data_IF_993167284509
#
_entry.id   IF_993167284509
#
_cell.length_a   1.000
_cell.length_b   1.000
_cell.length_c   1.000
_cell.angle_alpha   90.00
_cell.angle_beta   90.00
_cell.angle_gamma   90.00
#
_symmetry.space_group_name_H-M   'P 1'
#
loop_
_entity.id
_entity.type
_entity.pdbx_description
1 polymer ?
#
# COMPACT_ATOMS: atom_id res chain seq x y z
N UNK A 1 -11.25 -20.79 21.42
CA UNK A 1 -10.52 -21.12 22.53
C UNK A 1 -8.60 -21.60 22.42
N UNK A 2 -8.71 -20.06 21.38
CA UNK A 2 -7.01 -20.36 21.18
C UNK A 2 -6.76 -18.83 21.68
N UNK A 3 -6.92 -18.10 22.87
CA UNK A 3 -6.48 -16.73 22.94
C UNK A 3 -5.58 -16.55 24.45
N UNK A 4 -6.27 -17.61 25.36
CA UNK A 4 -5.09 -17.98 26.82
C UNK A 4 -3.96 -17.38 26.93
N UNK A 5 -3.02 -18.20 26.13
CA UNK A 5 -1.72 -18.22 25.66
C UNK A 5 -1.11 -17.55 25.60
N UNK A 6 -1.08 -16.30 24.82
CA UNK A 6 -0.87 -14.97 24.28
C UNK A 6 -0.58 -13.55 25.35
N UNK A 7 -1.52 -14.03 25.38
CA UNK A 7 -1.50 -13.31 26.99
C UNK A 7 -0.59 -13.72 28.10
N UNK A 8 -0.82 -14.65 28.67
CA UNK A 8 -0.35 -15.25 29.56
C UNK A 8 1.09 -15.24 29.62
N UNK A 9 1.44 -15.17 28.48
CA UNK A 9 3.16 -15.31 27.60
C UNK A 9 3.25 -13.58 28.34
N UNK A 10 2.78 -12.57 27.56
CA UNK A 10 2.42 -11.21 27.66
C UNK A 10 2.59 -11.16 29.27
N UNK A 11 2.32 -11.65 30.11
CA UNK A 11 2.27 -11.23 31.53
C UNK A 11 3.68 -11.80 32.28
N UNK A 12 4.07 -12.84 31.79
CA UNK A 12 5.11 -13.55 32.33
C UNK A 12 6.12 -12.45 31.97
N UNK A 13 6.29 -12.14 30.63
CA UNK A 13 7.36 -11.18 29.85
C UNK A 13 7.12 -9.94 31.29
N UNK A 14 6.04 -9.28 31.57
CA UNK A 14 5.71 -7.90 32.32
C UNK A 14 5.90 -7.87 33.75
N UNK A 15 6.23 -9.17 34.37
CA UNK A 15 7.11 -9.42 35.59
C UNK A 15 7.85 -9.26 36.13
N UNK A 16 7.99 -9.03 37.46
CA UNK A 16 9.55 -8.59 37.72
C UNK A 16 10.48 -9.45 37.74
N UNK A 17 10.70 -11.30 37.40
CA UNK A 17 11.64 -11.48 36.49
C UNK A 17 11.71 -11.03 35.14
N UNK A 18 10.70 -10.87 34.24
CA UNK A 18 10.77 -10.93 33.10
C UNK A 18 11.51 -9.81 32.75
N UNK A 19 11.15 -8.56 33.59
CA UNK A 19 12.25 -7.27 33.36
C UNK A 19 14.04 -7.39 34.03
N UNK A 20 14.35 -8.24 35.15
CA UNK A 20 15.49 -9.06 35.17
C UNK A 20 16.00 -9.29 34.40
N UNK A 21 15.15 -10.29 33.61
CA UNK A 21 15.98 -10.81 32.61
C UNK A 21 16.46 -9.61 31.27
N UNK A 22 15.37 -8.89 30.63
CA UNK A 22 15.58 -8.22 29.82
C UNK A 22 16.48 -6.95 30.32
N UNK A 23 16.70 -6.31 31.02
CA UNK A 23 17.68 -6.05 31.78
C UNK A 23 18.69 -6.30 31.63
N UNK A 24 18.77 -7.41 32.12
CA UNK A 24 20.68 -8.25 31.87
C UNK A 24 20.79 -8.65 30.78
N UNK A 25 20.12 -8.95 29.51
CA UNK A 25 20.12 -8.90 28.72
C UNK A 25 20.72 -7.70 27.24
N UNK A 26 19.71 -6.94 27.93
CA UNK A 26 20.25 -5.41 27.50
C UNK A 26 21.57 -4.67 27.67
N UNK A 27 21.84 -5.10 28.99
CA UNK A 27 23.40 -4.82 29.53
C UNK A 27 24.54 -5.36 28.47
N UNK A 28 24.29 -7.15 28.12
CA UNK A 28 24.97 -8.07 27.48
C UNK A 28 25.39 -7.75 26.23
N UNK A 29 24.19 -7.21 25.55
CA UNK A 29 24.39 -6.75 24.20
C UNK A 29 25.09 -5.44 24.05
N UNK A 30 24.65 -4.55 25.03
CA UNK A 30 25.45 -3.16 24.86
C UNK A 30 27.10 -3.25 25.00
N UNK A 31 26.99 -4.05 26.27
CA UNK A 31 28.70 -4.28 26.64
C UNK A 31 29.39 -5.66 25.91
N UNK A 32 28.63 -6.28 24.73
CA UNK A 32 29.45 -7.18 24.53
C UNK A 32 29.01 -7.95 22.84
N UNK A 33 27.94 -7.24 22.14
CA UNK A 33 26.96 -7.17 20.97
C UNK A 33 26.45 -8.04 21.19
N UNK A 34 25.52 -8.70 20.55
CA UNK A 34 24.49 -9.62 19.76
C UNK A 34 25.12 -11.02 20.05
N UNK A 35 26.06 -11.50 18.87
CA UNK A 35 26.67 -12.11 19.15
C UNK A 35 26.98 -12.93 20.23
N UNK A 36 27.38 -12.31 20.89
CA UNK A 36 27.93 -12.72 22.66
C UNK A 36 27.19 -13.00 23.44
N UNK A 37 25.55 -12.94 23.02
CA UNK A 37 24.17 -12.89 23.75
C UNK A 37 24.01 -14.21 24.24
N UNK A 38 23.98 -15.41 24.97
CA UNK A 38 23.82 -16.12 25.75
C UNK A 38 22.70 -16.26 26.62
N UNK A 39 21.76 -17.55 26.72
CA UNK A 39 20.77 -17.66 27.84
C UNK A 39 21.72 -17.91 29.25
N UNK A 40 22.65 -18.67 28.81
CA UNK A 40 23.48 -18.94 30.37
C UNK A 40 24.60 -17.45 30.78
N UNK A 41 24.51 -16.98 30.01
CA UNK A 41 24.94 -15.15 30.69
C UNK A 41 23.83 -14.83 31.21
N UNK A 42 23.37 -14.49 30.56
CA UNK A 42 21.87 -13.82 30.99
C UNK A 42 21.23 -14.42 32.46
N UNK A 43 20.99 -15.65 32.51
CA UNK A 43 20.71 -16.28 33.49
C UNK A 43 21.91 -16.19 34.62
N UNK A 44 22.98 -15.86 34.33
CA UNK A 44 24.14 -15.45 35.37
C UNK A 44 24.04 -14.05 35.84
N UNK A 45 23.69 -13.29 35.51
CA UNK A 45 23.92 -11.71 35.15
C UNK A 45 22.56 -11.44 36.30
N UNK A 46 21.53 -11.90 35.40
CA UNK A 46 19.71 -11.61 35.76
C UNK A 46 19.61 -12.22 37.10
N UNK A 47 20.54 -13.54 37.67
CA UNK A 47 20.45 -14.01 38.87
C UNK A 47 19.14 -15.12 38.85
N UNK A 48 18.50 -15.36 37.50
CA UNK A 48 17.32 -15.97 37.22
C UNK A 48 18.23 -17.57 36.42
N UNK A 49 17.32 -18.35 37.08
CA UNK A 49 17.66 -19.90 36.26
C UNK A 49 17.38 -19.95 34.71
N UNK A 50 18.18 -20.75 34.00
CA UNK A 50 18.12 -21.18 32.31
C UNK A 50 16.75 -21.64 32.19
N UNK A 51 15.68 -22.43 32.90
CA UNK A 51 14.92 -22.04 33.00
C UNK A 51 13.24 -21.08 32.93
N UNK A 52 13.69 -20.56 34.37
CA UNK A 52 12.61 -19.32 34.69
C UNK A 52 12.73 -18.32 32.58
N UNK A 53 14.02 -18.34 32.09
CA UNK A 53 13.96 -17.89 30.93
C UNK A 53 13.12 -18.28 29.66
N UNK A 54 13.41 -19.73 29.67
CA UNK A 54 13.07 -20.11 29.27
C UNK A 54 11.33 -20.42 28.51
N UNK A 55 11.01 -20.74 29.99
CA UNK A 55 8.85 -20.36 29.97
C UNK A 55 8.83 -18.99 29.76
N UNK A 56 9.52 -18.29 29.39
CA UNK A 56 9.18 -16.63 28.43
C UNK A 56 9.79 -16.94 27.13
N UNK A 57 11.14 -16.68 26.92
CA UNK A 57 11.66 -16.66 25.66
C UNK A 57 12.19 -18.11 25.10
N UNK A 58 11.22 -18.44 24.26
CA UNK A 58 11.64 -19.72 23.46
C UNK A 58 13.18 -20.12 22.97
N UNK A 59 14.16 -19.03 22.63
CA UNK A 59 15.37 -18.79 22.42
C UNK A 59 16.00 -17.84 23.00
N UNK A 60 17.33 -17.56 22.13
CA UNK A 60 17.91 -16.46 22.18
C UNK A 60 17.36 -15.25 21.20
N UNK A 61 16.89 -15.62 20.20
CA UNK A 61 16.27 -14.63 19.27
C UNK A 61 15.07 -14.18 19.59
N UNK A 62 14.22 -14.98 20.77
CA UNK A 62 12.85 -14.57 20.95
C UNK A 62 13.51 -13.40 22.02
N UNK A 63 14.17 -13.47 22.76
CA UNK A 63 14.74 -12.39 23.98
C UNK A 63 15.44 -11.79 23.36
N UNK A 64 16.05 -11.43 22.39
CA UNK A 64 16.36 -10.56 21.62
C UNK A 64 15.58 -9.58 20.78
N UNK A 65 14.43 -10.20 20.28
CA UNK A 65 13.18 -9.18 19.57
C UNK A 65 12.56 -8.51 20.77
N UNK A 66 12.67 -9.59 21.86
CA UNK A 66 11.66 -8.70 23.16
C UNK A 66 12.73 -7.47 23.57
N UNK A 67 14.24 -7.48 23.56
CA UNK A 67 15.06 -6.23 24.06
C UNK A 67 14.54 -5.02 22.80
N UNK A 68 14.42 -5.61 21.54
CA UNK A 68 14.84 -4.66 20.36
C UNK A 68 12.94 -4.31 20.25
N UNK A 69 12.05 -4.63 20.84
CA UNK A 69 10.87 -4.13 20.92
C UNK A 69 10.79 -3.11 22.16
N UNK A 70 11.64 -3.23 22.94
CA UNK A 70 11.78 -2.68 23.70
C UNK A 70 12.54 -1.38 23.48
N UNK A 71 13.76 -1.19 22.76
CA UNK A 71 14.10 0.11 22.37
C UNK A 71 13.46 0.57 21.31
N UNK A 72 11.89 -0.07 20.44
CA UNK A 72 11.62 0.31 19.39
C UNK A 72 10.09 1.02 19.96
N UNK A 73 9.92 1.15 21.25
CA UNK A 73 8.71 2.57 21.52
C UNK A 73 9.25 3.57 21.30
N UNK A 74 9.93 4.59 21.77
CA UNK A 74 10.12 5.43 21.45
C UNK A 74 10.52 5.88 20.25
N UNK A 75 10.78 5.29 19.02
CA UNK A 75 10.83 5.20 17.37
C UNK A 75 8.63 5.30 17.49
N UNK A 76 8.40 4.84 17.40
CA UNK A 76 6.43 4.97 17.32
C UNK A 76 6.14 6.31 17.98
N UNK A 77 6.55 6.38 18.75
CA UNK A 77 6.40 7.64 19.48
C UNK A 77 6.64 9.16 18.96
N UNK A 78 8.18 8.98 18.59
CA UNK A 78 8.77 9.95 17.75
C UNK A 78 7.97 10.18 16.56
N UNK A 79 7.62 9.16 15.75
CA UNK A 79 6.72 9.01 14.41
C UNK A 79 5.41 10.03 14.92
N UNK A 80 4.53 9.42 16.12
CA UNK A 80 3.86 10.25 16.65
C UNK A 80 3.28 11.66 16.33
N UNK A 81 4.23 11.87 17.70
CA UNK A 81 4.75 12.95 17.70
C UNK A 81 5.11 14.30 16.92
N UNK A 82 6.11 13.81 15.09
CA UNK A 82 6.15 14.30 14.67
C UNK A 82 5.54 14.30 13.17
N UNK A 83 3.99 13.62 12.96
CA UNK A 83 2.93 13.85 12.28
C UNK A 83 2.30 14.60 13.00
N UNK A 84 1.48 15.75 11.86
CA UNK A 84 0.58 16.30 11.90
C UNK A 84 -0.74 16.64 10.58
N UNK A 85 -1.58 16.02 10.45
CA UNK A 85 -2.91 15.75 9.40
C UNK A 85 -2.73 17.23 8.68
N UNK A 86 -2.43 18.30 9.09
CA UNK A 86 -2.36 19.35 8.35
C UNK A 86 -1.55 19.70 7.29
N UNK A 87 -0.39 18.99 7.81
CA UNK A 87 0.55 19.33 6.80
C UNK A 87 1.17 18.24 5.63
N UNK A 88 1.43 18.60 4.41
CA UNK A 88 1.81 17.48 3.77
C UNK A 88 2.07 16.06 3.73
N UNK A 89 2.31 14.49 3.05
CA UNK A 89 2.90 13.61 3.44
C UNK A 89 4.07 13.44 3.24
N UNK A 90 4.44 14.53 2.10
CA UNK A 90 6.41 14.54 2.37
C UNK A 90 6.75 15.65 3.30
N UNK A 91 6.31 16.92 3.92
CA UNK A 91 6.50 17.15 4.84
C UNK A 91 6.73 17.08 6.71
N UNK A 92 5.70 15.58 6.38
CA UNK A 92 5.92 14.95 7.81
C UNK A 92 6.74 13.82 7.39
N UNK A 93 7.18 13.44 6.22
CA UNK A 93 8.08 12.33 5.84
C UNK A 93 10.06 12.75 6.05
N UNK A 94 9.81 13.64 5.70
CA UNK A 94 11.53 14.87 5.94
C UNK A 94 11.09 14.91 7.46
N UNK A 95 10.28 15.19 8.25
CA UNK A 95 10.18 15.84 9.62
C UNK A 95 10.05 14.41 10.37
N UNK A 96 9.39 13.46 10.34
CA UNK A 96 10.18 12.32 10.82
C UNK A 96 11.20 11.71 10.93
N UNK A 97 11.79 11.53 9.04
CA UNK A 97 12.87 10.96 8.57
C UNK A 97 13.88 11.61 9.60
N UNK A 98 14.37 12.97 10.01
CA UNK A 98 15.20 13.76 10.44
C UNK A 98 15.16 13.61 12.38
N UNK A 99 13.61 13.59 12.30
CA UNK A 99 13.90 13.51 14.06
C UNK A 99 14.36 11.70 14.37
N UNK A 100 13.59 10.63 13.63
CA UNK A 100 14.27 9.32 13.89
C UNK A 100 15.92 9.26 13.70
N UNK A 101 16.28 10.13 12.40
CA UNK A 101 17.80 10.60 12.39
C UNK A 101 18.48 10.71 13.61
N UNK A 102 18.20 11.92 14.11
CA UNK A 102 18.76 12.67 15.53
C UNK A 102 18.71 11.66 16.77
N UNK A 103 17.89 10.86 16.78
CA UNK A 103 17.46 9.69 17.90
C UNK A 103 18.58 8.69 17.43
N UNK A 104 18.77 7.98 16.38
CA UNK A 104 19.77 7.39 15.69
C UNK A 104 21.23 7.79 16.03
N UNK A 105 21.71 9.05 16.20
CA UNK A 105 22.74 9.41 16.41
C UNK A 105 23.33 9.21 17.76
N UNK A 106 22.41 9.44 19.06
CA UNK A 106 22.31 9.24 20.35
C UNK A 106 22.38 7.77 20.77
N UNK A 107 22.27 6.85 19.95
CA UNK A 107 22.49 5.85 20.09
C UNK A 107 24.14 4.85 19.77
N UNK A 108 24.50 3.85 20.22
CA UNK A 108 25.38 3.17 19.92
C UNK A 108 25.37 2.59 19.08
N UNK A 109 26.46 2.08 17.93
CA UNK A 109 26.31 1.20 16.38
C UNK A 109 25.59 -0.31 17.04
N UNK A 110 25.34 -1.11 18.17
CA UNK A 110 25.27 -2.31 18.58
C UNK A 110 23.49 -1.97 18.68
N UNK A 111 23.15 -0.93 19.31
CA UNK A 111 21.41 -0.52 19.39
C UNK A 111 21.02 -0.74 17.70
N UNK A 112 21.79 0.08 17.53
CA UNK A 112 20.70 0.59 16.13
C UNK A 112 21.05 -0.63 15.03
N UNK A 113 21.90 -1.41 15.28
CA UNK A 113 22.39 -3.19 14.96
C UNK A 113 20.76 -3.81 14.96
N UNK A 114 20.71 -3.97 16.31
CA UNK A 114 19.30 -4.71 16.81
C UNK A 114 18.32 -4.17 16.67
N UNK A 115 17.66 -2.60 15.95
CA UNK A 115 17.02 -1.82 15.36
C UNK A 115 17.22 -2.68 14.64
N UNK A 116 17.67 -2.85 12.90
CA UNK A 116 17.16 -3.14 11.95
C UNK A 116 17.24 -4.71 11.72
N UNK A 117 17.81 -5.44 12.76
CA UNK A 117 17.13 -6.76 12.80
C UNK A 117 15.98 -7.06 13.62
N UNK A 118 15.56 -6.62 14.71
CA UNK A 118 14.40 -6.88 14.79
C UNK A 118 13.48 -6.28 13.77
N UNK A 119 13.23 -5.19 13.41
CA UNK A 119 12.45 -4.83 12.09
C UNK A 119 12.63 -5.72 11.02
N UNK A 120 13.41 -6.22 10.60
CA UNK A 120 13.52 -7.11 9.41
C UNK A 120 12.55 -8.35 9.98
N UNK A 121 12.96 -9.10 11.07
CA UNK A 121 12.40 -9.99 11.61
C UNK A 121 10.98 -10.71 11.76
N UNK A 122 10.54 -9.66 11.90
CA UNK A 122 8.68 -9.40 11.82
C UNK A 122 8.14 -9.60 10.91
N UNK A 123 6.86 -10.20 10.70
CA UNK A 123 6.09 -10.62 9.53
C UNK A 123 5.00 -9.17 9.42
N UNK A 124 5.19 -8.82 8.49
CA UNK A 124 4.74 -7.65 7.68
C UNK A 124 3.83 -6.95 8.08
N UNK A 125 2.53 -7.74 8.38
CA UNK A 125 1.49 -7.57 9.00
C UNK A 125 1.24 -7.41 10.13
N UNK A 126 2.44 -8.04 11.09
CA UNK A 126 2.59 -8.03 12.85
C UNK A 126 3.45 -6.42 13.16
N UNK A 127 4.60 -6.06 12.05
CA UNK A 127 5.39 -5.04 12.08
C UNK A 127 4.98 -3.89 12.55
N UNK A 128 5.14 -3.16 13.71
CA UNK A 128 4.36 -1.79 14.30
C UNK A 128 4.52 -0.75 13.10
N UNK A 129 5.72 -0.58 13.13
CA UNK A 129 6.36 0.72 12.36
C UNK A 129 5.96 0.62 11.21
N UNK A 130 5.83 -0.47 10.10
CA UNK A 130 4.95 -0.73 9.01
C UNK A 130 3.68 -0.51 8.77
N UNK A 131 2.94 -0.98 10.02
CA UNK A 131 1.50 -0.80 10.29
C UNK A 131 1.29 0.98 10.58
N UNK A 132 2.43 1.29 11.41
CA UNK A 132 2.09 2.92 11.25
C UNK A 132 2.52 3.79 10.17
N UNK A 133 3.40 3.42 9.59
CA UNK A 133 3.91 4.76 8.05
C UNK A 133 2.38 3.64 7.13
N UNK A 134 1.65 2.58 7.08
CA UNK A 134 0.83 2.30 6.52
C UNK A 134 -0.44 3.57 6.60
N UNK A 135 -0.44 3.41 8.15
CA UNK A 135 -1.52 4.22 8.03
C UNK A 135 -1.62 5.67 7.95
N UNK A 136 -0.45 6.05 7.61
CA UNK A 136 -0.23 7.60 7.07
C UNK A 136 0.15 7.68 5.30
N UNK A 137 0.23 6.81 5.29
CA UNK A 137 -0.15 6.38 3.52
C UNK A 137 -1.34 6.59 3.25
N UNK A 138 -2.24 5.67 4.02
CA UNK A 138 -3.79 5.55 4.06
C UNK A 138 -4.34 6.78 3.71
N UNK A 139 -4.00 7.65 4.66
CA UNK A 139 -4.46 9.11 5.22
C UNK A 139 -3.87 10.33 4.07
N UNK A 140 -2.99 10.03 3.58
CA UNK A 140 -2.15 10.79 2.00
C UNK A 140 -2.89 10.50 1.20
N UNK A 141 -3.41 8.90 0.70
CA UNK A 141 -4.36 8.80 -0.04
C UNK A 141 -5.58 9.23 -0.48
N UNK A 142 -6.53 9.41 1.11
CA UNK A 142 -7.59 9.55 1.34
C UNK A 142 -8.00 11.07 0.66
N UNK A 143 -6.53 11.93 1.59
CA UNK A 143 -6.20 13.21 0.90
C UNK A 143 -6.65 13.31 -1.07
N UNK A 144 -5.60 12.51 -1.31
CA UNK A 144 -5.50 12.41 -2.49
C UNK A 144 -3.98 13.02 -3.33
N UNK A 145 -3.35 12.83 -1.71
CA UNK A 145 -2.07 13.38 -2.01
C UNK A 145 -1.12 12.63 -2.89
N UNK A 146 -1.14 10.96 -2.78
CA UNK A 146 -0.70 10.23 -3.29
C UNK A 146 -1.25 8.66 -3.90
N UNK A 147 -1.18 8.12 -4.71
CA UNK A 147 -1.99 6.62 -5.61
C UNK A 147 -2.28 5.63 -3.86
N UNK A 148 -3.03 5.41 -4.71
CA UNK A 148 -3.89 4.37 -3.67
C UNK A 148 -2.92 2.87 -4.11
N UNK A 149 -2.88 1.95 -3.02
CA UNK A 149 -1.91 0.90 -3.72
C UNK A 149 -1.65 -0.18 -2.46
N UNK A 150 -0.79 -0.70 -2.46
CA UNK A 150 -0.80 -2.14 -1.06
C UNK A 150 0.00 -0.76 -0.52
N UNK A 151 -0.68 -0.67 0.77
CA UNK A 151 0.09 0.02 1.89
C UNK A 151 0.87 -0.46 2.75
N UNK A 152 1.26 -1.23 2.75
CA UNK A 152 2.04 -1.95 3.68
C UNK A 152 3.00 -2.73 2.70
N UNK A 153 3.38 -3.13 1.56
CA UNK A 153 4.23 -2.92 0.69
C UNK A 153 5.73 -1.94 0.54
N UNK A 154 4.34 -0.56 0.27
CA UNK A 154 5.26 1.01 0.61
C UNK A 154 5.83 0.84 1.22
N UNK A 155 5.04 0.87 2.71
CA UNK A 155 5.50 1.27 4.13
C UNK A 155 7.16 0.33 4.35
N UNK A 156 7.21 -0.93 3.72
CA UNK A 156 8.16 -1.56 3.68
C UNK A 156 9.63 -0.83 2.94
N UNK A 157 9.00 -0.64 1.44
CA UNK A 157 10.06 -0.03 1.08
C UNK A 157 10.78 0.93 1.36
N UNK A 158 10.10 1.74 1.49
CA UNK A 158 10.50 3.36 2.66
C UNK A 158 10.84 3.02 3.36
N UNK A 159 10.55 1.96 4.56
CA UNK A 159 11.14 2.12 6.02
C UNK A 159 12.26 1.54 5.80
N UNK A 160 12.46 0.60 4.76
CA UNK A 160 13.78 -0.22 4.30
C UNK A 160 14.94 0.71 3.61
N UNK A 161 14.43 1.76 2.96
CA UNK A 161 15.59 2.95 2.49
C UNK A 161 15.25 3.57 2.87
N UNK A 162 14.90 4.15 4.27
CA UNK A 162 15.28 5.60 5.30
C UNK A 162 16.12 4.51 6.08
N UNK A 163 16.13 3.00 6.53
CA UNK A 163 17.30 2.87 8.11
C UNK A 163 18.52 1.92 6.81
N UNK A 164 18.48 2.05 5.78
CA UNK A 164 19.65 2.06 4.80
C UNK A 164 20.67 3.70 4.59
N UNK A 165 19.89 4.59 4.46
CA UNK A 165 20.48 5.62 4.60
C UNK A 165 21.19 6.30 5.81
N UNK A 166 20.02 6.16 6.58
CA UNK A 166 20.25 6.34 8.29
C UNK A 166 21.48 5.61 8.97
N UNK A 167 21.35 4.40 8.62
CA UNK A 167 23.23 3.81 8.97
C UNK A 167 24.22 4.12 8.15
N UNK A 168 23.77 4.28 6.81
CA UNK A 168 25.33 4.71 6.20
C UNK A 168 25.71 5.71 6.59
N UNK A 169 24.40 7.32 7.00
CA UNK A 169 24.89 8.33 7.34
C UNK A 169 25.58 8.11 8.62
N UNK A 170 25.10 7.47 9.77
CA UNK A 170 25.63 7.42 10.95
C UNK A 170 27.02 6.67 10.88
N UNK A 171 27.40 5.49 10.14
CA UNK A 171 28.10 5.13 9.80
C UNK A 171 29.92 6.13 9.54
N UNK A 172 29.45 7.32 9.00
CA UNK A 172 30.70 8.19 8.45
C UNK A 172 30.51 9.45 9.21
N UNK A 173 32.22 9.24 9.60
CA UNK A 173 32.97 9.84 11.02
C UNK A 173 32.49 11.62 10.62
N UNK A 174 32.77 12.12 9.20
CA UNK A 174 32.87 13.25 8.75
C UNK A 174 31.63 13.73 8.71
N UNK A 175 30.65 13.04 8.67
CA UNK A 175 28.79 13.50 7.93
C UNK A 175 28.80 14.60 8.75
N UNK A 176 28.10 15.80 8.48
CA UNK A 176 27.58 17.21 8.51
C UNK A 176 26.15 17.11 8.45
N UNK A 177 25.47 17.38 9.85
CA UNK A 177 24.45 17.02 10.01
C UNK A 177 23.35 17.85 8.70
N UNK A 178 23.48 19.09 8.35
CA UNK A 178 23.10 19.50 7.68
C UNK A 178 23.02 18.70 6.27
N UNK A 179 24.39 18.19 5.84
CA UNK A 179 24.31 17.39 4.92
C UNK A 179 23.33 16.28 5.41
N UNK A 180 23.90 15.55 5.97
CA UNK A 180 22.76 14.41 6.31
C UNK A 180 21.10 14.71 6.05
N UNK A 181 20.96 16.15 6.60
CA UNK A 181 19.41 15.95 6.78
C UNK A 181 18.67 16.74 4.59
N UNK A 182 20.35 17.10 4.08
CA UNK A 182 19.93 17.16 2.71
C UNK A 182 19.45 15.95 1.75
N UNK A 183 20.86 14.73 2.20
CA UNK A 183 20.29 13.60 1.99
C UNK A 183 19.24 12.79 2.06
N UNK A 184 19.00 12.78 3.45
CA UNK A 184 17.46 12.30 4.17
C UNK A 184 16.21 13.12 3.13
N UNK A 185 16.26 14.16 2.88
CA UNK A 185 15.33 15.16 2.05
C UNK A 185 15.65 14.76 1.02
N UNK A 186 16.37 14.65 0.22
CA UNK A 186 16.82 13.96 -1.28
C UNK A 186 16.05 12.23 -1.66
N UNK A 187 16.64 11.56 -0.56
CA UNK A 187 16.04 10.40 -0.22
C UNK A 187 14.20 10.25 -0.50
N UNK A 188 13.83 10.94 0.51
CA UNK A 188 12.17 10.62 0.56
C UNK A 188 11.52 11.61 -0.56
N UNK A 189 12.15 12.63 -1.17
CA UNK A 189 11.90 12.78 -2.72
C UNK A 189 11.81 12.00 -3.61
N UNK A 190 13.06 11.40 -3.66
CA UNK A 190 13.10 10.28 -4.63
C UNK A 190 12.03 9.20 -4.85
N UNK A 191 11.95 8.79 -3.28
CA UNK A 191 11.16 7.59 -3.13
C UNK A 191 9.89 8.20 -3.45
N UNK A 192 8.93 9.43 -2.82
CA UNK A 192 7.74 9.62 -2.93
C UNK A 192 7.25 10.07 -4.52
N UNK A 193 8.65 10.56 -4.82
CA UNK A 193 8.07 10.88 -6.66
C UNK A 193 6.93 9.73 -6.86
N UNK A 194 7.58 8.56 -6.72
CA UNK A 194 6.80 6.91 -7.09
C UNK A 194 6.00 6.71 -6.69
N UNK A 195 5.23 7.67 -5.61
CA UNK A 195 3.89 7.71 -4.96
C UNK A 195 2.96 8.48 -5.21
N UNK A 196 3.56 9.98 -5.79
CA UNK A 196 2.32 10.96 -6.33
C UNK A 196 1.64 10.35 -7.39
N UNK A 197 0.31 11.09 -7.16
CA UNK A 197 -0.50 10.63 -8.28
C UNK A 197 -0.15 11.01 -9.73
N UNK A 198 0.24 10.30 -10.29
CA UNK A 198 0.99 10.50 -11.90
C UNK A 198 -0.41 11.00 -12.45
N UNK A 199 -0.15 12.43 -12.74
CA UNK A 199 -0.85 12.72 -13.70
C UNK A 199 -0.50 12.13 -15.43
N UNK A 200 -0.01 11.25 -15.34
CA UNK A 200 0.60 10.28 -16.72
C UNK A 200 -0.73 9.90 -17.42
N UNK A 201 -0.64 10.49 -18.36
CA UNK A 201 -1.60 10.73 -19.26
C UNK A 201 -1.64 8.84 -19.82
N UNK A 202 -0.32 8.21 -19.36
CA UNK A 202 -0.04 7.23 -20.55
C UNK A 202 -0.46 5.72 -19.57
N UNK A 203 -0.74 6.15 -18.48
CA UNK A 203 -1.25 5.35 -17.64
C UNK A 203 -2.77 4.59 -17.65
N UNK A 204 -3.25 5.88 -18.29
CA UNK A 204 -5.25 5.71 -18.66
C UNK A 204 -5.17 5.21 -19.99
N UNK A 205 -3.95 5.41 -20.63
CA UNK A 205 -4.31 5.04 -21.79
C UNK A 205 -3.45 3.83 -22.13
N UNK A 206 -2.96 3.37 -21.31
CA UNK A 206 -2.41 1.63 -21.21
C UNK A 206 -3.19 0.79 -20.11
N UNK A 207 -4.40 1.25 -19.54
CA UNK A 207 -5.09 0.48 -19.03
C UNK A 207 -6.39 0.13 -19.83
N UNK A 208 -6.40 0.93 -20.49
CA UNK A 208 -7.85 0.94 -21.81
C UNK A 208 -7.09 0.01 -22.75
N UNK A 209 -6.06 0.31 -23.11
CA UNK A 209 -5.65 -1.11 -24.33
C UNK A 209 -5.50 -2.33 -23.75
N UNK A 210 -5.31 -2.63 -22.18
CA UNK A 210 -4.99 -4.03 -21.50
C UNK A 210 -6.44 -4.86 -21.74
N UNK A 211 -7.29 -3.53 -21.54
CA UNK A 211 -9.15 -4.42 -21.47
C UNK A 211 -9.53 -4.33 -22.64
N UNK A 212 -8.74 -4.09 -23.84
CA UNK A 212 -9.46 -4.52 -25.03
C UNK A 212 -9.90 -3.03 -26.07
N UNK A 213 -9.43 -2.09 -25.31
CA UNK A 213 -10.23 -0.53 -26.41
C UNK A 213 -9.06 -0.70 -26.93
N UNK A 214 -8.97 -0.12 -28.46
CA UNK A 214 -8.61 0.23 -29.52
C UNK A 214 -8.11 2.07 -29.57
N UNK A 215 -7.84 2.30 -28.28
CA UNK A 215 -7.45 3.55 -27.92
C UNK A 215 -7.06 4.23 -29.19
N UNK A 216 -6.08 3.60 -29.85
CA UNK A 216 -4.92 4.65 -31.00
C UNK A 216 -6.12 4.79 -32.25
N UNK A 217 -6.88 3.73 -32.77
CA UNK A 217 -7.62 4.38 -33.82
C UNK A 217 -9.34 5.18 -33.43
N UNK A 218 -9.51 4.79 -31.79
CA UNK A 218 -10.52 6.10 -31.23
C UNK A 218 -9.81 7.54 -31.63
N UNK A 219 -8.56 7.56 -31.34
CA UNK A 219 -7.20 9.05 -30.69
C UNK A 219 -7.35 9.44 -32.60
N UNK A 220 -6.93 8.09 -33.23
CA UNK A 220 -6.96 9.06 -34.63
C UNK A 220 -8.66 9.70 -35.57
N UNK A 221 -9.66 9.41 -35.19
CA UNK A 221 -11.22 9.71 -35.52
C UNK A 221 -11.20 10.90 -34.70
N UNK A 222 -10.74 11.22 -33.43
CA UNK A 222 -10.94 12.25 -32.17
C UNK A 222 -9.98 13.40 -33.08
N UNK A 223 -8.74 13.17 -34.06
CA UNK A 223 -7.53 13.87 -34.51
C UNK A 223 -6.71 14.00 -33.14
N UNK A 224 -6.56 12.85 -32.74
CA UNK A 224 -5.79 12.93 -31.28
C UNK A 224 -6.22 13.93 -30.00
N UNK A 225 -7.64 14.60 -30.53
CA UNK A 225 -7.78 15.33 -29.11
C UNK A 225 -8.50 13.95 -28.00
N UNK A 226 -7.15 14.17 -27.37
CA UNK A 226 -7.37 13.37 -25.96
C UNK A 226 -8.57 13.73 -25.14
N UNK A 227 -8.79 15.01 -24.48
CA UNK A 227 -9.47 15.45 -23.63
C UNK A 227 -11.45 15.20 -24.02
N UNK A 228 -11.34 15.41 -25.43
CA UNK A 228 -12.92 15.43 -25.85
C UNK A 228 -13.16 13.72 -25.57
N UNK A 229 -11.51 12.44 -26.28
CA UNK A 229 -12.01 11.12 -26.23
C UNK A 229 -12.34 11.02 -24.48
N UNK A 230 -11.66 11.70 -23.27
CA UNK A 230 -12.01 11.20 -21.80
C UNK A 230 -13.31 11.57 -21.70
N UNK A 231 -13.90 12.64 -21.95
CA UNK A 231 -15.29 13.05 -21.96
C UNK A 231 -16.25 12.33 -22.56
N UNK A 232 -15.76 12.33 -23.71
CA UNK A 232 -17.32 11.41 -24.92
C UNK A 232 -16.78 9.57 -23.48
N UNK A 233 -15.84 9.05 -23.19
CA UNK A 233 -16.12 7.69 -22.46
C UNK A 233 -17.04 7.46 -21.53
N UNK A 234 -16.64 9.26 -20.28
CA UNK A 234 -17.92 9.31 -19.14
C UNK A 234 -18.73 9.09 -20.01
N UNK A 235 -19.37 10.11 -20.87
CA UNK A 235 -20.71 10.46 -21.29
C UNK A 235 -21.10 9.01 -21.85
N UNK A 236 -20.51 7.98 -22.67
CA UNK A 236 -21.03 7.01 -22.81
C UNK A 236 -21.54 6.18 -21.87
N UNK A 237 -20.56 5.71 -20.75
CA UNK A 237 -20.89 4.86 -19.71
C UNK A 237 -22.37 5.29 -18.95
N UNK A 238 -22.34 6.81 -18.81
CA UNK A 238 -23.53 7.74 -18.04
C UNK A 238 -24.60 7.78 -19.19
N UNK A 239 -24.57 7.02 -20.05
CA UNK A 239 -25.44 7.60 -21.30
C UNK A 239 -27.23 6.76 -20.54
N UNK A 240 -28.21 7.90 -21.13
CA UNK A 240 -29.40 7.22 -20.35
C UNK A 240 -29.98 6.03 -21.14
N UNK A 241 -29.71 6.05 -22.15
CA UNK A 241 -30.32 4.56 -23.36
C UNK A 241 -29.39 3.61 -22.58
N UNK A 242 -28.78 3.73 -22.00
CA UNK A 242 -28.74 2.21 -21.08
C UNK A 242 -29.87 1.58 -20.90
N UNK A 243 -30.34 2.87 -19.69
CA UNK A 243 -32.00 2.23 -18.68
C UNK A 243 -32.89 2.06 -19.35
N UNK A 244 -32.79 2.87 -20.73
CA UNK A 244 -34.18 3.20 -21.78
C UNK A 244 -34.23 1.65 -22.21
N UNK A 245 -32.69 1.25 -23.07
CA UNK A 245 -32.80 -0.07 -23.89
C UNK A 245 -33.53 -1.69 -22.80
N UNK A 246 -32.94 -1.43 -21.41
CA UNK A 246 -32.99 -2.14 -20.49
C UNK A 246 -34.72 -2.03 -20.58
N UNK A 247 -35.29 -1.27 -20.05
CA UNK A 247 -36.70 -1.02 -19.96
C UNK A 247 -37.60 -1.50 -21.17
N UNK A 248 -36.69 -1.15 -22.65
CA UNK A 248 -37.83 -1.49 -23.69
C UNK A 248 -37.79 -2.68 -23.98
N UNK A 249 -36.00 -3.39 -23.54
CA UNK A 249 -36.12 -5.43 -23.58
C UNK A 249 -37.14 -5.81 -22.81
N UNK A 250 -37.30 -4.96 -21.32
CA UNK A 250 -38.30 -6.04 -20.20
C UNK A 250 -39.90 -5.72 -20.46
N UNK A 251 -40.21 -4.45 -21.69
CA UNK A 251 -41.49 -4.31 -22.29
C UNK A 251 -41.56 -5.48 -23.36
N UNK A 252 -40.75 -5.82 -23.72
CA UNK A 252 -40.90 -6.51 -25.14
C UNK A 252 -41.15 -5.51 -26.54
N UNK A 253 -40.87 -4.12 -25.99
CA UNK A 253 -40.60 -3.44 -27.40
C UNK A 253 -39.55 -2.96 -28.30
N UNK A 254 -39.23 -4.25 -29.08
CA UNK A 254 -38.76 -4.52 -29.87
C UNK A 254 -37.90 -3.39 -30.83
N UNK A 255 -38.65 -2.09 -30.95
CA UNK A 255 -38.39 -1.09 -32.34
C UNK A 255 -37.49 -0.07 -31.22
N UNK A 256 -38.00 0.15 -30.06
CA UNK A 256 -37.31 1.19 -29.32
C UNK A 256 -35.92 0.66 -28.52
N UNK A 257 -35.80 -0.65 -28.23
CA UNK A 257 -35.08 -1.31 -27.96
C UNK A 257 -33.81 -1.40 -29.30
N UNK A 258 -34.43 -1.86 -30.63
CA UNK A 258 -33.58 -1.67 -31.14
C UNK A 258 -32.99 0.13 -31.82
N UNK A 259 -33.59 1.38 -31.57
CA UNK A 259 -32.93 2.43 -31.68
C UNK A 259 -31.52 2.73 -29.95
N UNK A 260 -32.31 2.10 -29.38
CA UNK A 260 -31.32 2.55 -28.24
C UNK A 260 -29.75 1.59 -28.49
N UNK A 261 -30.07 0.32 -28.45
CA UNK A 261 -29.02 -0.71 -28.90
C UNK A 261 -28.11 0.06 -30.01
N UNK A 262 -28.61 0.27 -31.33
CA UNK A 262 -27.69 1.23 -32.47
C UNK A 262 -27.19 2.02 -32.27
N UNK A 263 -27.52 3.35 -31.35
CA UNK A 263 -27.12 4.45 -31.25
C UNK A 263 -25.83 3.62 -30.15
N UNK A 264 -26.00 3.00 -28.82
CA UNK A 264 -24.96 2.81 -28.43
C UNK A 264 -23.56 2.08 -29.11
N UNK A 265 -24.26 1.22 -30.31
CA UNK A 265 -23.07 0.88 -31.21
C UNK A 265 -22.63 1.38 -31.31
N UNK A 266 -23.33 2.37 -32.22
CA UNK A 266 -22.14 3.64 -33.04
C UNK A 266 -21.25 4.30 -32.29
N UNK A 267 -21.47 4.57 -30.45
CA UNK A 267 -20.73 5.35 -30.05
C UNK A 267 -19.73 4.38 -29.45
N UNK A 268 -20.17 2.95 -29.26
CA UNK A 268 -18.99 2.22 -28.23
C UNK A 268 -17.88 1.77 -29.64
N UNK A 269 -18.40 1.79 -31.47
CA UNK A 269 -17.60 1.46 -32.64
C UNK A 269 -16.64 2.82 -32.41
N UNK A 270 -17.34 4.62 -32.14
CA UNK A 270 -16.30 5.52 -32.47
C UNK A 270 -15.26 5.44 -31.69
N UNK A 271 -15.51 5.04 -30.04
CA UNK A 271 -14.81 4.98 -29.07
C UNK A 271 -13.59 3.73 -29.26
N UNK A 272 -13.52 2.64 -29.91
CA UNK A 272 -13.00 1.75 -30.09
C UNK A 272 -12.88 0.48 -28.95
N UNK A 273 -14.39 0.94 -28.22
CA UNK A 273 -14.95 -0.02 -27.23
C UNK A 273 -15.21 -1.84 -28.10
N UNK A 274 -14.26 -2.51 -28.47
CA UNK A 274 -14.64 -3.41 -29.89
C UNK A 274 -15.13 -4.57 -28.47
N UNK A 275 -14.93 -4.81 -26.88
CA UNK A 275 -15.31 -5.63 -26.03
C UNK A 275 -17.26 -5.05 -26.00
N UNK A 276 -17.37 -4.46 -25.85
CA UNK A 276 -18.51 -3.69 -26.22
C UNK A 276 -19.54 -3.97 -27.05
N UNK A 277 -18.99 -3.35 -28.52
CA UNK A 277 -19.55 -2.98 -29.50
C UNK A 277 -19.87 -4.75 -30.27
N UNK A 278 -19.09 -5.77 -30.20
CA UNK A 278 -19.32 -6.67 -30.48
C UNK A 278 -20.54 -7.65 -29.94
N UNK A 279 -20.90 -7.51 -28.49
CA UNK A 279 -22.54 -8.38 -27.94
C UNK A 279 -23.62 -7.19 -28.23
N UNK A 280 -23.21 -5.31 -28.25
CA UNK A 280 -24.44 -4.43 -28.86
C UNK A 280 -24.56 -4.69 -30.26
N UNK A 281 -23.38 -5.32 -31.02
CA UNK A 281 -23.95 -5.99 -32.93
C UNK A 281 -24.39 -7.17 -32.60
N UNK A 282 -24.53 -8.04 -31.74
CA UNK A 282 -25.51 -9.23 -31.49
C UNK A 282 -26.71 -8.74 -31.57
N UNK A 283 -26.97 -8.22 -30.62
CA UNK A 283 -28.40 -7.51 -30.16
C UNK A 283 -29.30 -6.66 -31.15
N UNK A 284 -28.29 -5.56 -31.34
CA UNK A 284 -28.72 -4.86 -32.81
C UNK A 284 -29.31 -5.74 -33.97
N UNK A 285 -28.25 -6.86 -33.77
CA UNK A 285 -29.17 -7.87 -34.94
C UNK A 285 -30.35 -8.92 -34.53
N UNK A 286 -30.14 -8.96 -33.54
CA UNK A 286 -31.82 -9.63 -32.91
C UNK A 286 -32.83 -8.86 -33.20
N UNK A 287 -32.89 -7.96 -32.49
CA UNK A 287 -33.92 -6.62 -32.56
C UNK A 287 -34.25 -6.08 -34.24
N UNK A 288 -33.28 -6.19 -34.91
CA UNK A 288 -33.58 -6.48 -36.24
C UNK A 288 -34.82 -6.57 -37.04
N UNK A 289 -34.21 -8.23 -36.53
CA UNK A 289 -35.45 -9.41 -37.39
C UNK A 289 -36.76 -8.92 -36.75
N UNK A 290 -37.00 -8.58 -35.49
CA UNK A 290 -38.44 -8.15 -34.55
C UNK A 290 -38.32 -9.11 -33.67
N UNK A 291 -37.20 -9.71 -33.56
CA UNK A 291 -37.01 -10.91 -32.44
C UNK A 291 -36.62 -10.23 -30.91
N UNK A 292 -37.16 -11.21 -29.77
CA UNK A 292 -36.46 -11.05 -28.42
C UNK A 292 -35.82 -12.28 -28.38
N UNK A 293 -35.81 -13.41 -29.26
CA UNK A 293 -34.99 -14.27 -28.36
C UNK A 293 -33.50 -14.38 -28.60
N UNK A 294 -33.06 -14.38 -27.57
CA UNK A 294 -31.64 -13.99 -26.87
C UNK A 294 -30.85 -12.89 -26.89
N UNK A 295 -31.99 -11.74 -27.34
CA UNK A 295 -31.81 -10.59 -26.95
C UNK A 295 -31.53 -10.22 -25.58
N UNK A 296 -31.90 -10.71 -24.52
CA UNK A 296 -31.33 -10.08 -23.06
C UNK A 296 -30.07 -10.74 -22.55
N UNK A 297 -30.06 -12.20 -23.40
CA UNK A 297 -28.75 -12.78 -23.17
C UNK A 297 -27.51 -11.76 -23.47
N UNK A 298 -27.79 -11.04 -24.77
CA UNK A 298 -26.70 -10.25 -25.87
C UNK A 298 -26.54 -9.03 -24.94
N UNK A 299 -28.09 -8.84 -24.51
CA UNK A 299 -27.87 -7.60 -23.33
C UNK A 299 -27.03 -7.65 -22.01
N UNK A 300 -26.86 -9.05 -21.66
CA UNK A 300 -26.60 -9.31 -20.30
C UNK A 300 -24.86 -9.51 -20.51
N UNK A 301 -24.62 -9.26 -21.70
CA UNK A 301 -22.58 -9.62 -22.52
C UNK A 301 -22.09 -8.37 -22.37
N UNK A 302 -23.45 -7.40 -23.06
CA UNK A 302 -23.48 -6.14 -23.13
C UNK A 302 -22.63 -5.42 -21.48
N UNK A 303 -23.75 -5.54 -21.02
CA UNK A 303 -23.66 -5.00 -19.23
C UNK A 303 -22.41 -5.86 -18.52
N UNK A 304 -21.95 -6.67 -18.98
CA UNK A 304 -20.81 -7.18 -18.55
C UNK A 304 -19.35 -7.01 -19.35
N UNK A 305 -19.27 -6.90 -20.50
CA UNK A 305 -18.46 -5.95 -21.12
C UNK A 305 -18.38 -4.57 -20.11
N UNK A 306 -19.20 -3.91 -20.47
CA UNK A 306 -18.85 -2.18 -19.89
C UNK A 306 -18.59 -2.62 -18.41
N UNK A 307 -18.93 -3.34 -17.42
CA UNK A 307 -18.36 -3.58 -16.13
C UNK A 307 -16.98 -3.38 -16.03
N UNK A 308 -16.33 -4.25 -17.39
CA UNK A 308 -14.94 -4.72 -17.16
C UNK A 308 -13.97 -3.60 -17.78
N UNK A 309 -14.96 -2.70 -17.84
CA UNK A 309 -13.95 -1.17 -18.36
C UNK A 309 -14.15 -0.15 -18.09
N UNK A 310 -15.23 -0.15 -17.06
CA UNK A 310 -15.39 1.00 -15.98
C UNK A 310 -14.77 0.85 -14.76
N UNK A 311 -14.54 -0.70 -14.55
CA UNK A 311 -13.84 -0.93 -13.34
C UNK A 311 -12.44 -0.57 -12.56
N UNK A 312 -12.67 0.58 -13.45
CA UNK A 312 -10.77 1.32 -13.95
C UNK A 312 -11.08 2.77 -14.12
N UNK A 313 -11.73 3.27 -14.54
CA UNK A 313 -12.25 4.58 -14.41
C UNK A 313 -12.70 5.11 -13.15
#
# INVERSE_FOLDING_TARGET
MYENGEDSKQMLIEDSIGRKILDAAIEIINEEGYENLTIRKVAKMSGCSNSAIYMRFEDKDALARAVAALYAKPFLRLMDDNYKEEDSFIQNMNRIAKAEYDRIQEMDSESVHLQMVYRGSLPQNENPFLLRLAGYLENAAATGEIRTGDYLEMAYVLAGSFWGVAYMLKSDQNMEQEMAYRILDTQNRMMLHGLEIEHNENNFWNILRSKGVDVDKALERMKGNKDAYKSFLVEFFDDPDFAALRESLGENNTSDAFEYAHGLKGMAANLGLDAVYQPLSKLVEILRQGSMEGAMDAYKQVCDACKVVTALL
#
